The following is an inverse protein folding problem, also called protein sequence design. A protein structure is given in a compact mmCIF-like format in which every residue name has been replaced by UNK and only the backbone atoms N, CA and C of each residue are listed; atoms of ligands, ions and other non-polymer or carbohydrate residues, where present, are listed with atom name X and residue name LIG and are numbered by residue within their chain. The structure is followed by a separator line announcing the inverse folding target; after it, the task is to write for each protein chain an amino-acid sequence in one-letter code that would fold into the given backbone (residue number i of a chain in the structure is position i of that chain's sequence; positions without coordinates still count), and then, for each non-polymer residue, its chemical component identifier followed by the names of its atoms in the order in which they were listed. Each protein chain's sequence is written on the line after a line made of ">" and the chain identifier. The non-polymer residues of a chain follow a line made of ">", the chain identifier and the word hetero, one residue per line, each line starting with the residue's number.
data_IF_745010254012
#
_entry.id   IF_745010254012
#
_cell.length_a   1.000
_cell.length_b   1.000
_cell.length_c   1.000
_cell.angle_alpha   90.00
_cell.angle_beta   90.00
_cell.angle_gamma   90.00
#
_symmetry.space_group_name_H-M   'P 1'
#
loop_
_entity.id
_entity.type
_entity.pdbx_description
1 polymer ?
#
# COMPACT_ATOMS: atom_id res chain seq x y z
N UNK A 1 20.57 -4.53 13.34
CA UNK A 1 20.42 -3.64 14.05
C UNK A 1 21.59 -4.09 15.51
N UNK A 2 22.42 -3.23 16.44
CA UNK A 2 23.48 -4.04 17.24
C UNK A 2 22.65 -4.64 18.49
N UNK A 3 22.90 -5.75 19.29
CA UNK A 3 22.47 -6.34 19.97
C UNK A 3 22.48 -5.41 20.96
N UNK A 4 21.11 -5.46 21.64
CA UNK A 4 21.54 -4.34 23.01
C UNK A 4 20.48 -2.99 22.76
N UNK A 5 19.84 -2.65 21.97
CA UNK A 5 19.34 -1.72 21.28
C UNK A 5 17.89 -2.34 22.03
N UNK A 6 17.07 -1.25 22.02
CA UNK A 6 15.29 -2.06 22.60
C UNK A 6 14.64 -1.89 21.31
N UNK A 7 14.92 -1.54 20.17
CA UNK A 7 13.82 -2.09 18.94
C UNK A 7 14.62 -3.25 18.43
N UNK A 8 15.39 -3.48 18.67
CA UNK A 8 16.24 -4.89 18.28
C UNK A 8 15.95 -6.29 19.11
N UNK A 9 15.23 -6.03 20.64
CA UNK A 9 15.22 -6.63 21.40
C UNK A 9 13.24 -7.44 21.37
N UNK A 10 13.16 -6.06 21.07
CA UNK A 10 11.48 -5.56 20.92
C UNK A 10 11.35 -6.69 19.35
N UNK A 11 11.80 -6.22 18.43
CA UNK A 11 11.26 -7.03 17.12
C UNK A 11 11.81 -8.10 16.96
N UNK A 12 12.90 -8.40 17.54
CA UNK A 12 13.62 -9.84 17.33
C UNK A 12 13.10 -11.14 17.85
N UNK A 13 11.94 -10.71 18.79
CA UNK A 13 11.03 -11.74 18.89
C UNK A 13 9.84 -12.16 17.95
N UNK A 14 9.96 -11.30 17.28
CA UNK A 14 8.64 -11.61 15.66
C UNK A 14 9.59 -12.36 14.72
N UNK A 15 8.84 -13.79 14.68
CA UNK A 15 9.07 -15.36 13.97
C UNK A 15 9.54 -14.51 12.82
N UNK A 16 10.38 -15.27 11.95
CA UNK A 16 11.18 -14.94 10.39
C UNK A 16 10.62 -13.22 10.31
N UNK A 17 10.77 -11.77 11.29
CA UNK A 17 10.75 -10.71 10.86
C UNK A 17 12.68 -10.43 10.77
N UNK A 18 12.62 -9.59 9.21
CA UNK A 18 13.62 -9.01 8.99
C UNK A 18 14.09 -7.94 9.74
N UNK A 19 15.44 -7.79 10.36
CA UNK A 19 15.98 -7.04 11.60
C UNK A 19 16.49 -6.14 10.40
N UNK A 20 17.20 -6.22 8.95
CA UNK A 20 18.07 -5.58 8.60
C UNK A 20 17.61 -3.81 8.35
N UNK A 21 18.38 -2.90 8.56
CA UNK A 21 17.77 -1.59 8.91
C UNK A 21 19.19 -1.04 7.92
N UNK A 22 18.73 0.55 7.72
CA UNK A 22 19.91 1.13 7.46
C UNK A 22 20.91 2.01 8.54
N UNK A 23 21.47 3.06 8.75
CA UNK A 23 22.27 3.75 9.75
C UNK A 23 20.83 4.33 10.71
N UNK A 24 21.35 4.38 11.87
CA UNK A 24 20.21 4.56 13.25
C UNK A 24 19.07 4.04 13.26
N UNK A 25 18.92 2.60 12.87
CA UNK A 25 17.18 1.89 12.60
C UNK A 25 16.47 3.09 11.69
N UNK A 26 17.24 3.13 9.95
CA UNK A 26 16.22 3.80 9.36
C UNK A 26 15.55 2.46 8.69
N UNK A 27 14.75 2.70 8.00
CA UNK A 27 14.12 1.53 7.08
C UNK A 27 13.24 2.22 5.90
N UNK A 28 13.24 1.63 4.82
CA UNK A 28 12.83 2.49 3.39
C UNK A 28 11.07 2.28 3.91
N UNK A 29 10.79 3.36 3.57
CA UNK A 29 9.46 3.21 3.46
C UNK A 29 8.72 3.61 2.07
N UNK A 30 7.55 3.01 1.89
CA UNK A 30 7.01 2.58 0.51
C UNK A 30 5.49 3.17 0.70
N UNK A 31 5.36 4.77 0.25
CA UNK A 31 3.70 4.82 0.05
C UNK A 31 2.53 3.92 -0.04
N UNK A 32 1.85 3.39 0.97
CA UNK A 32 1.11 2.27 0.91
C UNK A 32 -0.40 2.89 0.02
N UNK A 33 -0.37 3.60 -0.32
CA UNK A 33 -1.50 4.26 -1.91
C UNK A 33 -0.81 4.14 -2.82
N UNK A 34 1.03 4.31 -3.04
CA UNK A 34 0.95 3.88 -4.46
C UNK A 34 1.37 2.35 -4.18
N UNK A 35 1.91 1.74 -3.17
CA UNK A 35 2.04 -0.06 -3.61
C UNK A 35 0.59 -0.64 -3.97
N UNK A 36 -0.41 0.05 -3.42
CA UNK A 36 -2.05 -0.29 -3.83
C UNK A 36 -2.23 0.18 -5.50
N UNK A 37 -2.08 0.74 -5.77
CA UNK A 37 -2.11 1.13 -7.38
C UNK A 37 -1.50 0.61 -8.20
N UNK A 38 -0.18 0.16 -7.62
CA UNK A 38 0.85 -0.95 -8.32
C UNK A 38 -0.37 -2.30 -8.06
N UNK A 39 -0.67 -2.79 -7.66
CA UNK A 39 -1.60 -3.85 -7.08
C UNK A 39 -2.75 -3.72 -8.44
N UNK A 40 -3.61 -2.53 -8.34
CA UNK A 40 -4.54 -2.29 -9.78
C UNK A 40 -3.89 -2.70 -10.51
N UNK A 41 -2.44 -1.89 -11.09
CA UNK A 41 -2.05 -1.73 -12.49
C UNK A 41 -1.72 -3.17 -12.54
N UNK A 42 -1.42 -4.01 -11.97
CA UNK A 42 -1.00 -5.78 -12.27
C UNK A 42 -2.25 -6.05 -12.28
N UNK A 43 -3.26 -5.64 -11.95
CA UNK A 43 -4.68 -6.63 -11.75
C UNK A 43 -5.18 -5.83 -13.54
N UNK A 44 -4.83 -4.71 -13.85
CA UNK A 44 -5.29 -3.84 -15.40
C UNK A 44 -4.38 -3.96 -16.46
N UNK A 45 -3.11 -4.97 -16.18
CA UNK A 45 -2.14 -5.26 -17.33
C UNK A 45 -2.48 -5.98 -18.66
N UNK A 46 -2.21 -5.59 -19.47
CA UNK A 46 -2.06 -6.39 -20.71
C UNK A 46 -1.93 -7.18 -21.04
N UNK A 47 -0.87 -8.01 -20.30
CA UNK A 47 -0.07 -8.98 -20.51
C UNK A 47 -0.80 -10.49 -19.33
N UNK A 48 -1.45 -9.99 -18.73
CA UNK A 48 -1.67 -10.54 -17.42
C UNK A 48 -1.06 -10.69 -16.63
N UNK A 49 -1.37 -11.87 -15.30
CA UNK A 49 -0.47 -12.30 -14.69
C UNK A 49 -1.41 -13.54 -14.28
N UNK A 50 -0.60 -14.76 -13.66
CA UNK A 50 -0.41 -15.86 -13.29
C UNK A 50 -0.80 -16.56 -12.16
N UNK A 51 -1.01 -16.97 -11.44
CA UNK A 51 -0.47 -17.57 -9.99
C UNK A 51 -0.97 -19.04 -10.76
N UNK A 52 -0.41 -19.65 -9.78
CA UNK A 52 -0.35 -21.25 -10.14
C UNK A 52 -0.82 -22.19 -11.22
N UNK A 53 -0.37 -21.56 -12.40
CA UNK A 53 -0.64 -21.72 -13.93
C UNK A 53 -1.86 -21.13 -14.02
N UNK A 54 -2.52 -20.64 -13.76
CA UNK A 54 -3.95 -20.06 -13.98
C UNK A 54 -4.03 -18.51 -14.06
N UNK A 55 -3.68 -17.78 -15.37
CA UNK A 55 -3.97 -16.99 -16.10
C UNK A 55 -5.18 -15.93 -15.55
N UNK A 56 -4.87 -14.78 -14.92
CA UNK A 56 -5.99 -13.68 -14.89
C UNK A 56 -5.90 -12.66 -15.68
N UNK A 57 -7.26 -12.97 -16.93
CA UNK A 57 -7.00 -11.35 -17.65
C UNK A 57 -8.12 -11.00 -16.98
N UNK A 58 -7.68 -9.38 -17.36
CA UNK A 58 -9.24 -8.53 -17.20
C UNK A 58 -10.74 -8.73 -17.08
N UNK A 59 -10.41 -9.49 -18.50
CA UNK A 59 -12.19 -9.94 -19.07
C UNK A 59 -12.58 -10.92 -17.99
N UNK A 60 -11.43 -12.11 -17.39
CA UNK A 60 -12.00 -12.58 -16.04
C UNK A 60 -12.24 -11.74 -15.36
N UNK A 61 -11.75 -11.08 -14.87
CA UNK A 61 -12.07 -10.22 -13.86
C UNK A 61 -13.52 -9.51 -13.86
N UNK A 62 -13.40 -8.83 -15.24
CA UNK A 62 -14.87 -8.78 -15.82
C UNK A 62 -16.00 -9.25 -15.03
N UNK A 63 -15.89 -10.59 -15.78
CA UNK A 63 -17.00 -11.50 -15.82
C UNK A 63 -17.38 -11.71 -14.36
N UNK A 64 -16.06 -11.57 -13.15
CA UNK A 64 -16.33 -11.79 -11.73
C UNK A 64 -17.05 -10.97 -11.11
N UNK A 65 -16.54 -9.61 -11.59
CA UNK A 65 -17.35 -8.45 -11.11
C UNK A 65 -19.35 -8.34 -11.99
N UNK A 66 -18.97 -8.87 -12.45
CA UNK A 66 -20.44 -8.84 -13.01
C UNK A 66 -21.50 -10.12 -12.55
N UNK A 67 -20.83 -11.24 -12.11
CA UNK A 67 -21.48 -12.12 -11.23
C UNK A 67 -21.70 -11.70 -9.73
N UNK A 68 -20.84 -10.54 -8.74
CA UNK A 68 -21.28 -9.30 -7.98
C UNK A 68 -22.58 -8.98 -7.72
N UNK A 69 -22.83 -8.96 -9.27
CA UNK A 69 -24.16 -8.19 -9.44
C UNK A 69 -24.07 -6.56 -9.86
N UNK A 70 -22.72 -5.95 -10.02
CA UNK A 70 -22.15 -5.05 -10.68
C UNK A 70 -22.80 -4.93 -12.11
N UNK A 71 -23.26 -3.59 -12.35
CA UNK A 71 -23.94 -3.35 -13.85
C UNK A 71 -22.36 -3.11 -14.20
N UNK A 72 -22.68 -3.42 -15.75
CA UNK A 72 -21.37 -3.39 -16.94
C UNK A 72 -21.24 -2.01 -16.71
N UNK A 73 -21.25 -0.72 -16.76
CA UNK A 73 -21.18 0.54 -16.44
C UNK A 73 -20.01 0.91 -15.26
N UNK A 74 -20.66 0.42 -14.29
CA UNK A 74 -19.77 -0.10 -13.06
C UNK A 74 -18.53 -0.81 -13.13
N UNK A 75 -18.40 -1.92 -13.49
CA UNK A 75 -17.83 -2.91 -14.13
C UNK A 75 -16.56 -1.77 -15.00
N UNK A 76 -16.58 -1.38 -15.87
CA UNK A 76 -16.12 -0.57 -17.11
C UNK A 76 -15.73 0.33 -16.49
N UNK A 77 -15.87 1.25 -15.19
CA UNK A 77 -15.50 2.23 -14.84
C UNK A 77 -14.01 1.88 -14.21
N UNK A 78 -14.39 0.62 -13.09
CA UNK A 78 -13.42 0.02 -12.34
C UNK A 78 -12.02 -0.08 -13.00
N UNK A 79 -12.46 -1.07 -14.40
CA UNK A 79 -11.15 -1.61 -14.96
C UNK A 79 -10.54 -0.77 -16.06
N UNK A 80 -11.58 0.24 -16.59
CA UNK A 80 -10.66 1.56 -17.16
C UNK A 80 -11.40 2.88 -17.10
N UNK A 81 -10.14 3.21 -15.81
CA UNK A 81 -10.56 4.44 -14.91
C UNK A 81 -9.82 5.00 -16.22
N UNK A 82 -10.51 6.30 -16.64
CA UNK A 82 -9.86 7.74 -17.30
C UNK A 82 -8.85 8.52 -16.48
N UNK A 83 -9.04 8.57 -15.07
CA UNK A 83 -7.82 9.18 -14.41
C UNK A 83 -6.94 7.68 -13.58
N UNK A 84 -5.79 7.08 -14.00
CA UNK A 84 -4.89 6.47 -13.58
C UNK A 84 -4.81 6.93 -11.95
N UNK A 85 -5.24 7.94 -11.93
CA UNK A 85 -4.76 8.05 -11.02
C UNK A 85 -5.77 8.59 -9.42
N UNK A 86 -6.63 7.97 -9.99
CA UNK A 86 -8.29 7.69 -9.31
C UNK A 86 -8.20 7.09 -8.16
N UNK A 87 -7.71 7.33 -6.66
CA UNK A 87 -7.84 6.60 -5.77
C UNK A 87 -9.27 5.64 -5.18
N UNK A 88 -10.08 6.58 -5.25
CA UNK A 88 -11.49 5.98 -4.87
C UNK A 88 -11.77 5.07 -5.85
N UNK A 89 -11.79 4.66 -7.00
CA UNK A 89 -11.97 3.57 -7.73
C UNK A 89 -10.66 2.70 -8.25
N UNK A 90 -9.33 2.84 -7.40
CA UNK A 90 -8.71 2.05 -7.17
C UNK A 90 -9.16 1.21 -6.25
N UNK A 91 -9.43 1.95 -4.82
CA UNK A 91 -10.21 1.51 -3.44
C UNK A 91 -11.17 0.47 -3.49
N UNK A 92 -12.24 0.77 -4.66
CA UNK A 92 -13.50 0.24 -4.98
C UNK A 92 -12.84 -1.11 -5.97
N UNK A 93 -12.42 -1.07 -6.95
CA UNK A 93 -11.56 -2.26 -7.45
C UNK A 93 -11.34 -3.57 -6.38
N UNK A 94 -10.34 -3.19 -5.56
CA UNK A 94 -9.42 -4.11 -4.64
C UNK A 94 -10.54 -4.56 -4.09
N UNK A 95 -11.22 -3.68 -3.35
CA UNK A 95 -12.61 -4.06 -2.53
C UNK A 95 -13.63 -4.87 -3.21
N UNK A 96 -13.71 -4.64 -4.79
CA UNK A 96 -15.05 -5.81 -4.98
C UNK A 96 -14.06 -6.80 -5.38
N UNK A 97 -12.66 -7.19 -5.51
CA UNK A 97 -11.98 -8.46 -5.68
C UNK A 97 -12.24 -9.23 -4.24
N UNK A 98 -12.04 -8.55 -3.38
CA UNK A 98 -11.92 -8.49 -2.07
C UNK A 98 -12.91 -9.51 -0.93
N UNK A 99 -14.21 -9.22 -1.99
CA UNK A 99 -15.41 -9.60 -1.86
C UNK A 99 -15.97 -10.52 -2.73
N UNK A 100 -15.46 -10.99 -4.11
CA UNK A 100 -15.23 -12.43 -4.71
C UNK A 100 -15.75 -13.57 -3.71
N UNK A 101 -16.67 -14.30 -3.95
CA UNK A 101 -17.64 -15.79 -3.15
C UNK A 101 -16.02 -16.61 -3.66
N UNK A 102 -16.52 -17.55 -2.83
CA UNK A 102 -15.61 -19.09 -3.42
C UNK A 102 -16.43 -19.78 -4.18
N UNK A 103 -15.89 -20.34 -4.99
CA UNK A 103 -17.06 -20.97 -6.45
C UNK A 103 -17.52 -22.52 -5.38
N UNK A 104 -18.49 -22.19 -6.00
CA UNK A 104 -19.62 -23.87 -5.96
C UNK A 104 -18.43 -24.83 -6.76
N UNK A 105 -18.93 -25.60 -5.78
CA UNK A 105 -18.08 -27.21 -6.44
C UNK A 105 -18.86 -27.96 -7.46
N UNK A 106 -19.07 -27.87 -8.23
CA UNK A 106 -20.04 -28.55 -9.37
C UNK A 106 -19.85 -27.22 -10.54
N UNK A 107 -19.06 -26.91 -10.24
CA UNK A 107 -18.47 -25.58 -11.90
C UNK A 107 -17.07 -26.77 -12.44
N UNK A 108 -17.08 -26.46 -13.60
CA UNK A 108 -15.90 -27.04 -14.37
C UNK A 108 -14.93 -26.86 -13.70
N UNK A 109 -14.07 -27.51 -13.53
CA UNK A 109 -12.44 -27.17 -12.88
C UNK A 109 -11.56 -26.08 -13.15
N UNK A 110 -11.63 -25.45 -14.81
CA UNK A 110 -10.96 -24.54 -15.38
C UNK A 110 -11.65 -23.18 -14.35
N UNK A 111 -13.34 -23.25 -13.91
CA UNK A 111 -13.96 -22.05 -13.20
C UNK A 111 -13.34 -22.16 -11.59
N UNK A 112 -13.38 -23.10 -11.19
CA UNK A 112 -13.31 -23.65 -9.84
C UNK A 112 -11.42 -23.07 -9.73
N UNK A 113 -10.53 -23.51 -10.63
CA UNK A 113 -9.12 -22.91 -10.38
C UNK A 113 -8.96 -21.29 -10.86
N UNK A 114 -9.55 -20.74 -11.54
CA UNK A 114 -9.85 -19.35 -11.50
C UNK A 114 -10.39 -18.33 -10.39
N UNK A 115 -11.73 -19.37 -9.69
CA UNK A 115 -12.07 -18.64 -8.48
C UNK A 115 -11.47 -19.09 -7.68
N UNK A 116 -10.84 -19.79 -6.89
CA UNK A 116 -9.48 -20.06 -6.51
C UNK A 116 -8.51 -19.25 -6.07
N UNK A 117 -7.50 -18.60 -7.45
CA UNK A 117 -7.00 -17.79 -7.60
C UNK A 117 -7.25 -16.73 -7.05
N UNK A 118 -8.50 -15.87 -7.89
CA UNK A 118 -9.20 -14.79 -7.82
C UNK A 118 -9.28 -14.34 -6.13
N UNK A 119 -10.03 -15.73 -5.23
CA UNK A 119 -10.09 -15.90 -4.10
C UNK A 119 -8.60 -15.46 -2.79
N UNK A 120 -8.02 -16.15 -3.28
CA UNK A 120 -6.69 -16.31 -2.68
C UNK A 120 -5.92 -14.14 -2.88
N UNK A 121 -6.16 -14.16 -4.36
CA UNK A 121 -5.35 -12.62 -4.55
C UNK A 121 -6.96 -11.39 -3.34
N UNK A 122 -8.05 -11.64 -3.72
CA UNK A 122 -9.16 -11.15 -3.07
C UNK A 122 -8.82 -11.13 -1.62
N UNK A 123 -7.96 -11.98 -1.05
CA UNK A 123 -7.45 -12.12 0.51
C UNK A 123 -6.83 -11.25 0.59
N UNK A 124 -5.31 -11.45 0.24
CA UNK A 124 -4.38 -10.21 0.02
C UNK A 124 -4.79 -9.09 0.08
N UNK A 125 -5.67 -8.78 -0.77
CA UNK A 125 -6.61 -7.21 -0.85
C UNK A 125 -7.48 -6.99 0.32
N UNK A 126 -8.16 -7.59 0.88
CA UNK A 126 -9.10 -7.98 1.96
C UNK A 126 -8.20 -7.36 3.20
N UNK A 127 -6.92 -7.78 3.29
CA UNK A 127 -5.83 -8.16 4.72
C UNK A 127 -5.30 -6.34 4.55
N UNK A 128 -5.09 -6.23 3.44
CA UNK A 128 -4.02 -5.15 3.00
C UNK A 128 -4.94 -3.71 3.44
N UNK A 129 -6.38 -4.35 2.78
CA UNK A 129 -7.05 -2.76 3.06
C UNK A 129 -7.77 -2.55 3.99
N UNK A 130 -8.24 -3.59 5.30
CA UNK A 130 -8.36 -3.82 6.44
C UNK A 130 -7.15 -2.66 7.09
N UNK A 131 -5.68 -3.45 6.99
CA UNK A 131 -5.28 -2.69 8.05
C UNK A 131 -5.09 -1.54 7.83
N UNK A 132 -5.00 -0.93 6.72
CA UNK A 132 -4.75 0.70 6.38
C UNK A 132 -6.13 1.57 6.41
N UNK A 133 -7.41 1.10 6.17
CA UNK A 133 -8.53 1.76 5.69
C UNK A 133 -9.61 1.79 7.47
N UNK A 134 -9.30 0.39 7.83
CA UNK A 134 -10.36 0.20 8.53
C UNK A 134 -9.98 0.32 10.11
N UNK A 135 -10.96 2.01 10.43
CA UNK A 135 -10.29 2.64 11.63
C UNK A 135 -11.19 1.91 12.88
N UNK A 136 -11.64 0.82 12.75
CA UNK A 136 -12.64 0.13 13.64
C UNK A 136 -11.58 -0.83 14.13
N UNK A 137 -10.59 -1.54 13.76
CA UNK A 137 -9.32 -2.51 14.24
C UNK A 137 -8.73 -1.95 15.22
N UNK A 138 -8.34 -2.36 16.52
CA UNK A 138 -7.39 -2.22 17.18
C UNK A 138 -5.83 -2.36 16.06
N UNK A 139 -5.12 -1.58 16.86
CA UNK A 139 -3.49 -1.44 16.05
C UNK A 139 -2.87 -2.85 16.01
N UNK A 140 -3.37 -3.86 17.16
CA UNK A 140 -3.27 -5.35 17.72
C UNK A 140 -3.58 -6.17 15.68
N UNK A 141 -4.87 -5.96 16.02
CA UNK A 141 -5.53 -6.05 14.74
C UNK A 141 -5.16 -6.24 13.10
N UNK A 142 -5.13 -4.71 13.09
CA UNK A 142 -4.24 -4.26 12.03
C UNK A 142 -3.11 -4.88 11.68
N UNK A 143 -1.73 -4.76 13.23
CA UNK A 143 -0.67 -5.60 12.73
C UNK A 143 -1.18 -7.33 12.25
N UNK A 144 -2.13 -7.60 12.64
CA UNK A 144 -2.31 -9.00 12.05
C UNK A 144 -2.93 -8.94 10.98
N UNK A 145 -3.47 -8.63 10.11
CA UNK A 145 -3.83 -8.35 8.80
C UNK A 145 -2.72 -8.38 8.25
N UNK A 146 -1.74 -7.42 8.26
CA UNK A 146 -0.22 -7.01 7.73
C UNK A 146 0.54 -8.18 7.59
N UNK A 147 0.68 -9.30 9.04
CA UNK A 147 1.01 -10.44 9.05
C UNK A 147 0.46 -11.00 8.02
N UNK A 148 -0.87 -11.48 8.31
CA UNK A 148 -1.73 -12.39 7.58
C UNK A 148 -1.21 -12.10 5.58
N UNK A 149 -0.89 -10.67 5.20
CA UNK A 149 -1.17 -10.53 4.03
C UNK A 149 0.69 -10.77 3.61
N UNK A 150 1.72 -10.38 4.38
CA UNK A 150 3.17 -10.43 4.06
C UNK A 150 3.08 -12.03 4.01
N UNK A 151 2.37 -12.90 5.19
CA UNK A 151 2.72 -14.28 4.91
C UNK A 151 2.19 -14.74 3.38
N UNK A 152 0.65 -14.65 2.87
CA UNK A 152 0.06 -14.79 2.07
C UNK A 152 0.84 -14.43 0.47
N UNK A 153 1.15 -13.21 0.32
CA UNK A 153 2.09 -12.65 -0.47
C UNK A 153 3.95 -13.45 -0.16
N UNK A 154 3.79 -14.06 0.44
CA UNK A 154 4.97 -14.51 0.37
C UNK A 154 5.07 -15.98 0.12
N UNK A 155 3.96 -16.49 0.26
CA UNK A 155 3.58 -17.75 -0.23
C UNK A 155 3.61 -17.88 -1.67
N UNK A 156 3.29 -16.97 -2.26
CA UNK A 156 2.38 -16.54 -3.92
C UNK A 156 3.39 -16.01 -4.46
N UNK A 157 4.47 -15.38 -4.39
CA UNK A 157 5.79 -15.03 -4.58
C UNK A 157 6.51 -16.18 -4.58
N UNK A 158 6.54 -16.84 -3.77
CA UNK A 158 7.60 -18.33 -4.20
C UNK A 158 7.12 -19.28 -4.91
N UNK A 159 6.00 -19.60 -5.18
CA UNK A 159 5.38 -20.68 -6.29
C UNK A 159 5.18 -19.77 -7.40
N UNK A 160 5.15 -18.61 -7.54
CA UNK A 160 4.68 -17.89 -8.72
C UNK A 160 5.97 -17.18 -9.17
N UNK A 161 6.80 -16.68 -8.67
CA UNK A 161 7.98 -15.41 -8.90
C UNK A 161 7.25 -14.04 -9.74
N UNK A 162 8.11 -13.95 -10.76
CA UNK A 162 7.59 -13.25 -11.36
C UNK A 162 6.33 -13.09 -12.65
N UNK A 163 5.62 -14.32 -12.46
CA UNK A 163 4.33 -14.61 -12.87
C UNK A 163 3.28 -14.19 -12.26
N UNK A 164 3.39 -13.51 -10.97
CA UNK A 164 2.45 -12.93 -10.04
C UNK A 164 2.95 -11.50 -10.17
N UNK A 165 4.04 -11.27 -9.44
CA UNK A 165 4.78 -9.96 -9.79
C UNK A 165 5.73 -9.64 -9.82
N UNK A 166 6.32 -8.18 -10.15
CA UNK A 166 7.83 -8.23 -10.13
C UNK A 166 8.70 -8.11 -8.67
N UNK A 167 9.69 -8.85 -9.18
CA UNK A 167 10.70 -8.75 -7.71
C UNK A 167 10.65 -7.33 -7.06
N UNK A 168 11.24 -6.49 -7.86
CA UNK A 168 10.61 -4.92 -6.92
C UNK A 168 9.68 -4.79 -6.73
N UNK A 169 8.45 -5.19 -7.11
CA UNK A 169 6.76 -4.79 -6.44
C UNK A 169 6.84 -5.95 -4.94
N UNK A 170 7.57 -7.15 -5.17
CA UNK A 170 7.21 -8.26 -3.70
C UNK A 170 8.24 -7.43 -3.19
N UNK A 171 9.26 -6.55 -3.39
CA UNK A 171 10.10 -6.03 -1.97
C UNK A 171 9.47 -4.98 -1.78
N UNK A 172 9.04 -4.04 -2.35
CA UNK A 172 8.19 -2.70 -2.17
C UNK A 172 7.28 -2.76 -1.13
N UNK A 173 6.35 -3.79 -1.00
CA UNK A 173 5.00 -4.27 -0.31
C UNK A 173 5.85 -4.80 0.74
N UNK A 174 6.80 -5.86 0.98
CA UNK A 174 7.18 -6.22 1.90
C UNK A 174 8.24 -5.69 3.26
N UNK A 175 8.88 -4.51 2.07
CA UNK A 175 9.54 -3.14 2.93
C UNK A 175 8.15 -2.18 3.35
N UNK A 176 7.24 -1.70 2.58
CA UNK A 176 6.26 -1.33 2.90
C UNK A 176 5.26 -1.76 4.63
N UNK A 177 4.93 -3.06 4.68
CA UNK A 177 4.53 -4.04 5.90
C UNK A 177 5.74 -3.83 7.11
N UNK A 178 6.90 -4.20 6.41
CA UNK A 178 8.17 -4.25 7.62
C UNK A 178 8.33 -2.53 8.39
N UNK A 179 8.22 -1.48 7.14
CA UNK A 179 8.59 -0.68 8.08
C UNK A 179 6.82 0.10 9.01
N UNK A 180 5.98 -0.62 8.59
CA UNK A 180 4.59 -0.51 10.11
C UNK A 180 5.26 -0.97 11.55
N UNK A 181 6.09 -2.07 11.19
CA UNK A 181 6.37 -2.68 12.44
C UNK A 181 7.52 -1.75 13.28
N UNK A 182 8.31 -1.82 12.30
CA UNK A 182 9.42 -0.39 12.76
C UNK A 182 9.29 0.55 13.81
N UNK A 183 8.57 1.35 12.74
CA UNK A 183 7.54 2.43 13.16
C UNK A 183 6.90 2.27 14.53
N UNK A 184 5.71 1.54 14.60
CA UNK A 184 5.15 1.05 15.88
C UNK A 184 6.11 1.29 16.75
N UNK A 185 6.98 0.14 16.64
CA UNK A 185 7.95 -0.13 17.68
C UNK A 185 8.72 1.09 18.34
N UNK A 186 9.39 1.75 17.41
CA UNK A 186 10.16 3.15 17.26
C UNK A 186 9.28 3.70 18.61
N UNK A 187 8.10 4.43 17.86
CA UNK A 187 6.86 4.87 18.52
C UNK A 187 6.46 4.80 20.31
N UNK A 188 6.37 2.81 20.45
CA UNK A 188 6.21 2.89 21.55
C UNK A 188 7.58 2.60 22.17
N UNK A 189 8.74 2.74 21.98
CA UNK A 189 9.91 2.80 22.72
C UNK A 189 9.93 4.51 23.26
N UNK A 190 9.83 5.52 21.96
CA UNK A 190 10.07 7.19 22.08
C UNK A 190 8.86 7.22 22.91
N UNK A 191 7.86 6.85 22.76
CA UNK A 191 6.22 7.28 23.15
C UNK A 191 5.70 6.19 24.20
N UNK A 192 5.63 5.90 25.10
CA UNK A 192 4.58 4.94 25.23
C UNK A 192 3.13 4.88 25.35
N UNK A 193 2.71 5.75 25.32
CA UNK A 193 1.26 6.84 25.55
C UNK A 193 1.16 7.28 24.50
N UNK A 194 1.80 7.65 23.32
CA UNK A 194 1.37 7.54 21.91
C UNK A 194 0.63 6.83 21.02
N UNK A 195 -0.34 7.83 20.38
CA UNK A 195 -1.26 6.77 19.82
C UNK A 195 -0.53 6.66 17.87
N UNK A 196 -0.63 6.04 17.44
CA UNK A 196 -0.15 5.21 16.16
C UNK A 196 -1.27 5.18 15.38
N UNK A 197 -1.06 5.79 14.03
CA UNK A 197 -2.34 5.23 12.66
C UNK A 197 -1.23 5.11 11.75
N UNK A 198 -1.42 3.82 11.11
CA UNK A 198 -1.20 3.17 10.49
C UNK A 198 -1.54 3.74 8.80
N UNK A 199 -2.48 4.61 9.15
CA UNK A 199 -3.42 4.88 7.54
C UNK A 199 -2.26 6.35 7.60
N UNK A 200 -1.82 6.77 8.35
CA UNK A 200 -0.72 8.15 8.57
C UNK A 200 0.81 8.03 7.71
N UNK A 201 0.89 6.45 7.77
CA UNK A 201 2.42 6.16 7.25
C UNK A 201 2.57 6.57 5.66
N UNK A 202 3.27 7.44 5.38
CA UNK A 202 3.10 7.49 3.86
C UNK A 202 4.00 8.83 3.27
N UNK A 203 4.09 8.98 2.20
CA UNK A 203 4.66 10.56 1.63
C UNK A 203 4.16 11.73 1.52
N UNK A 204 2.72 11.56 2.27
CA UNK A 204 1.81 12.89 2.12
C UNK A 204 2.58 14.29 2.63
N UNK A 205 3.22 13.78 4.00
CA UNK A 205 3.85 15.18 4.16
C UNK A 205 5.21 15.78 3.23
N UNK A 206 5.99 14.71 2.65
CA UNK A 206 7.15 15.53 1.57
C UNK A 206 6.28 15.54 0.51
N UNK A 207 4.91 15.29 -0.28
CA UNK A 207 4.33 15.58 -1.27
C UNK A 207 3.88 17.10 -0.56
N UNK A 208 3.13 17.29 0.52
CA UNK A 208 2.57 19.26 0.87
C UNK A 208 4.45 19.66 0.42
N UNK A 209 5.13 19.69 1.47
CA UNK A 209 6.49 19.90 1.53
C UNK A 209 6.90 20.38 -0.16
N UNK A 210 7.10 19.04 -0.95
CA UNK A 210 7.63 19.39 -2.47
C UNK A 210 6.51 20.45 -3.10
N UNK A 211 5.24 20.24 -3.10
CA UNK A 211 3.90 21.07 -3.67
C UNK A 211 4.34 22.68 -3.19
N UNK A 212 4.69 22.95 -2.10
CA UNK A 212 4.89 24.44 -1.65
C UNK A 212 6.40 24.42 -1.67
N UNK A 213 7.17 24.09 -2.11
CA UNK A 213 8.63 24.40 -2.78
C UNK A 213 8.57 24.72 -4.43
N UNK A 214 7.53 24.11 -5.23
CA UNK A 214 7.40 24.33 -6.36
C UNK A 214 6.04 25.26 -6.78
N UNK A 215 5.03 25.65 -5.77
CA UNK A 215 4.90 27.04 -5.98
C UNK A 215 5.72 28.47 -5.66
N UNK A 216 6.78 27.98 -4.64
CA UNK A 216 7.37 29.41 -4.45
C UNK A 216 8.82 29.67 -5.48
N UNK A 217 9.14 28.92 -6.12
CA UNK A 217 10.35 28.18 -7.25
C UNK A 217 9.93 28.90 -8.44
N UNK A 218 8.47 28.58 -8.73
CA UNK A 218 7.84 28.35 -9.97
C UNK A 218 8.38 27.69 -10.84
N UNK A 219 8.79 27.98 -12.09
CA UNK A 219 9.24 27.02 -13.11
C UNK A 219 10.55 26.82 -12.70
N UNK A 220 11.58 27.37 -11.81
CA UNK A 220 12.93 27.00 -11.93
C UNK A 220 13.23 25.74 -11.73
N UNK A 221 14.07 24.98 -12.39
CA UNK A 221 14.78 23.47 -12.29
C UNK A 221 15.96 23.80 -12.13
N UNK A 222 16.55 24.83 -11.80
CA UNK A 222 18.17 24.77 -11.72
C UNK A 222 18.63 25.28 -10.49
N UNK A 223 18.03 24.40 -9.47
CA UNK A 223 18.83 24.89 -8.23
C UNK A 223 19.59 24.29 -7.74
N UNK A 224 20.46 25.02 -7.15
CA UNK A 224 22.06 24.47 -6.28
C UNK A 224 21.56 23.63 -5.08
N UNK A 225 22.17 22.69 -4.39
CA UNK A 225 21.77 22.04 -2.99
C UNK A 225 21.74 23.37 -2.29
N UNK A 226 22.30 24.21 -1.88
CA UNK A 226 22.17 25.33 -1.35
C UNK A 226 20.78 26.13 -0.86
N UNK A 227 20.38 26.30 -2.22
CA UNK A 227 19.40 27.09 -2.97
C UNK A 227 18.21 26.17 -2.33
N UNK A 228 18.08 24.71 -3.06
CA UNK A 228 16.84 23.47 -2.57
C UNK A 228 17.14 23.51 -1.48
N UNK A 229 18.17 23.36 -0.17
CA UNK A 229 17.54 23.16 1.56
C UNK A 229 17.29 24.61 1.63
N UNK A 230 17.97 25.75 1.19
CA UNK A 230 16.56 26.86 1.70
C UNK A 230 15.19 27.24 1.50
N UNK A 231 14.85 26.59 0.05
CA UNK A 231 13.63 26.18 -0.28
C UNK A 231 13.16 25.30 0.48
N UNK A 232 12.83 24.48 0.63
CA UNK A 232 12.65 23.25 1.48
C UNK A 232 12.52 23.97 3.23
N UNK A 233 13.48 24.24 4.17
CA UNK A 233 12.83 25.02 5.09
C UNK A 233 12.05 25.69 5.03
N UNK A 234 12.53 26.81 3.87
CA UNK A 234 10.96 28.21 3.61
C UNK A 234 9.74 27.53 3.81
N UNK A 235 9.66 25.95 2.69
CA UNK A 235 8.47 25.69 2.59
C UNK A 235 8.00 25.06 4.03
N UNK A 236 8.80 24.23 4.50
CA UNK A 236 8.45 23.52 6.06
C UNK A 236 8.29 25.02 7.14
N UNK A 237 8.35 25.70 7.10
CA UNK A 237 8.42 27.40 7.96
C UNK A 237 6.64 27.60 7.44
N UNK A 238 6.54 27.71 6.48
CA UNK A 238 4.99 28.15 5.36
C UNK A 238 4.23 27.22 6.03
N UNK A 239 4.53 26.09 5.72
CA UNK A 239 3.41 24.98 6.64
C UNK A 239 3.22 25.13 7.97
N UNK A 240 4.27 25.07 8.46
CA UNK A 240 3.85 24.44 10.00
C UNK A 240 2.80 25.98 10.76
N UNK A 241 3.42 27.54 9.96
CA UNK A 241 2.27 28.55 9.85
C UNK A 241 0.86 28.12 9.64
N UNK A 242 0.84 27.63 8.36
CA UNK A 242 -0.62 27.42 7.87
C UNK A 242 -1.21 26.05 8.81
N UNK A 243 -0.54 25.33 9.47
CA UNK A 243 -1.30 24.30 10.24
C UNK A 243 -1.48 24.64 11.48
N UNK A 244 -0.69 26.33 12.25
CA UNK A 244 -0.84 26.87 13.28
C UNK A 244 -2.17 27.91 12.91
N UNK A 245 -2.13 28.61 11.86
CA UNK A 245 -3.25 29.41 11.35
C UNK A 245 -4.41 28.80 10.29
N UNK A 246 -4.75 27.88 10.52
CA UNK A 246 -5.61 27.34 9.20
C UNK A 246 -6.18 28.45 8.33
N UNK A 247 -6.78 28.92 9.24
CA UNK A 247 -7.60 30.10 8.37
C UNK A 247 -6.90 31.36 7.16
N UNK A 248 -5.23 31.43 7.22
CA UNK A 248 -4.57 31.98 6.48
C UNK A 248 -4.38 31.15 5.33
N UNK A 249 -5.26 29.99 4.90
CA UNK A 249 -5.22 29.08 3.57
C UNK A 249 -6.45 28.84 2.80
N UNK A 250 -7.26 29.16 3.77
CA UNK A 250 -8.46 29.41 3.06
C UNK A 250 -9.24 29.89 2.15
N UNK A 251 -8.26 30.57 0.75
CA UNK A 251 -8.43 31.90 -0.05
C UNK A 251 -7.63 31.25 -1.36
N UNK A 252 -7.20 30.26 -1.30
CA UNK A 252 -5.77 29.92 -2.38
C UNK A 252 -6.71 28.65 -3.26
#
# INVERSE_FOLDING_TARGET
>A
MPEGNKLFDTLSQLPLFNLLCGHDGLTCDFDWKHVFKRFRNTDLHKNSFSIDHVLITIEIIRGQLLSLGLSSTTANSLLSPNDKQDFVLMIKLLSSISSLPECDADERLTVIATCRVLHLLGRVYFYLLHAYLNIKLSLDEQLTYLSAAAHLILALYHSNKHDFIPVQFYFDVMSMIKNVYFCMAKTQIDNPVAQFWIILLGTDGLEKVFRKVQTMVGSDTNADQLQLANWIDGAVQCINILEEHPEWGADS
#
